data_IF_181201925904
#
_entry.id   IF_181201925904
#
_cell.length_a   1.000
_cell.length_b   1.000
_cell.length_c   1.000
_cell.angle_alpha   90.00
_cell.angle_beta   90.00
_cell.angle_gamma   90.00
#
_symmetry.space_group_name_H-M   'P 1'
#
loop_
_entity.id
_entity.type
_entity.pdbx_description
1 polymer ?
#
# COMPACT_ATOMS: atom_id res chain seq x y z
N UNK A 1 33.16 13.12 -33.32
CA UNK A 1 32.28 12.38 -34.22
C UNK A 1 31.45 11.51 -32.80
N UNK A 2 30.53 12.00 -32.51
CA UNK A 2 29.58 11.22 -31.20
C UNK A 2 29.30 9.48 -31.27
N UNK A 3 29.90 8.60 -30.43
CA UNK A 3 28.99 7.33 -29.84
C UNK A 3 28.92 7.68 -28.61
N UNK A 4 27.44 8.30 -28.29
CA UNK A 4 26.80 8.22 -27.14
C UNK A 4 26.57 6.73 -26.50
N UNK A 5 27.08 6.66 -25.42
CA UNK A 5 27.06 5.57 -24.44
C UNK A 5 25.75 4.64 -23.86
N UNK A 6 25.85 3.47 -24.11
CA UNK A 6 24.60 2.71 -23.72
C UNK A 6 22.98 3.44 -23.60
N UNK A 7 21.95 2.43 -23.94
CA UNK A 7 20.92 2.26 -23.52
C UNK A 7 19.44 3.30 -23.13
N UNK A 8 18.43 3.22 -24.00
CA UNK A 8 17.11 2.73 -23.83
C UNK A 8 16.78 2.21 -22.52
N UNK A 9 16.65 3.44 -21.68
CA UNK A 9 15.62 2.95 -20.94
C UNK A 9 14.31 3.23 -21.56
N UNK A 10 13.98 1.87 -22.19
CA UNK A 10 12.45 1.13 -22.91
C UNK A 10 11.13 1.64 -22.04
N UNK A 11 10.66 3.23 -22.53
CA UNK A 11 9.43 2.88 -21.73
C UNK A 11 8.27 1.98 -21.79
N UNK A 12 8.41 0.75 -20.73
CA UNK A 12 7.30 -0.18 -20.76
C UNK A 12 7.01 -0.40 -19.15
N UNK A 13 5.50 -0.36 -18.38
CA UNK A 13 5.36 -1.59 -17.94
C UNK A 13 5.60 -1.97 -16.48
N UNK A 14 6.03 -0.82 -15.92
CA UNK A 14 5.68 -1.18 -14.46
C UNK A 14 5.84 -0.10 -13.70
N UNK A 15 4.73 0.93 -13.43
CA UNK A 15 4.26 1.78 -12.61
C UNK A 15 4.80 1.07 -11.25
N UNK A 16 6.30 1.26 -10.93
CA UNK A 16 6.91 1.41 -9.36
C UNK A 16 6.34 2.68 -8.95
N UNK A 17 5.61 2.15 -8.06
CA UNK A 17 5.35 3.17 -7.02
C UNK A 17 6.49 3.58 -6.38
N UNK A 18 6.69 4.59 -6.61
CA UNK A 18 8.01 5.21 -5.93
C UNK A 18 7.63 6.89 -5.11
N UNK A 19 7.86 6.29 -4.00
CA UNK A 19 7.76 7.47 -3.28
C UNK A 19 6.81 7.37 -1.64
N UNK A 20 6.38 8.36 -1.48
CA UNK A 20 5.41 8.13 -0.43
C UNK A 20 3.89 7.82 -0.50
N UNK A 21 3.35 6.58 0.00
CA UNK A 21 1.85 6.01 0.49
C UNK A 21 1.07 6.19 1.51
N UNK A 22 -0.13 6.32 1.46
CA UNK A 22 -0.87 6.00 2.83
C UNK A 22 -1.27 4.70 3.11
N UNK A 23 -0.69 4.61 4.64
CA UNK A 23 -1.56 3.04 4.78
C UNK A 23 -1.89 3.23 6.41
N UNK A 24 -3.04 2.84 6.50
CA UNK A 24 -3.31 2.80 8.06
C UNK A 24 -2.78 1.77 8.54
N UNK A 25 -2.57 2.23 9.62
CA UNK A 25 -1.96 1.48 10.90
C UNK A 25 -3.01 1.75 12.51
N UNK A 26 -3.07 -0.10 12.75
CA UNK A 26 -4.21 0.07 13.19
C UNK A 26 -3.39 0.36 15.31
N UNK A 27 -4.04 0.77 16.41
CA UNK A 27 -3.87 0.46 17.68
C UNK A 27 -2.03 1.26 17.79
N UNK A 28 -1.51 1.72 16.92
CA UNK A 28 -0.23 2.48 17.61
C UNK A 28 0.40 2.95 18.53
N UNK A 29 -0.63 3.24 19.85
CA UNK A 29 -0.29 3.07 21.11
C UNK A 29 -0.30 1.91 21.72
N UNK A 30 -0.56 0.95 21.69
CA UNK A 30 -0.59 -0.50 22.02
C UNK A 30 0.23 -1.75 21.43
N UNK A 31 -0.34 -1.69 20.24
CA UNK A 31 0.05 -3.01 19.07
C UNK A 31 0.07 -2.36 17.78
N UNK A 32 1.36 -1.77 17.36
CA UNK A 32 1.21 -1.05 16.13
C UNK A 32 1.36 -2.10 14.89
N UNK A 33 -0.16 -2.01 14.46
CA UNK A 33 -0.08 -2.89 13.32
C UNK A 33 -0.80 -2.45 11.86
N UNK A 34 -0.44 -2.71 10.74
CA UNK A 34 -0.34 -2.06 9.23
C UNK A 34 -1.80 -2.55 9.68
N UNK A 35 -3.05 -1.80 8.94
CA UNK A 35 -4.23 -2.53 8.61
C UNK A 35 -3.78 -3.64 7.35
N UNK A 36 -3.74 -4.44 7.58
CA UNK A 36 -4.09 -5.63 6.58
C UNK A 36 -5.15 -6.03 6.12
N UNK A 37 -5.72 -6.06 4.93
CA UNK A 37 -7.06 -6.64 4.70
C UNK A 37 -7.05 -7.84 4.08
N UNK A 38 -8.42 -8.60 4.26
CA UNK A 38 -8.17 -10.21 3.52
C UNK A 38 -9.24 -10.38 2.31
N UNK A 39 -8.47 -10.46 1.99
CA UNK A 39 -8.38 -10.99 -0.21
C UNK A 39 -9.42 -12.65 0.06
N UNK A 40 -10.56 -12.16 -0.23
CA UNK A 40 -11.67 -13.43 0.25
C UNK A 40 -11.34 -14.07 -1.12
N UNK A 41 -11.08 -13.49 -1.90
CA UNK A 41 -10.80 -14.13 -3.42
C UNK A 41 -9.85 -14.92 -3.98
N UNK A 42 -8.18 -14.59 -3.17
CA UNK A 42 -7.32 -15.07 -2.95
C UNK A 42 -6.87 -15.61 -1.76
N UNK A 43 -7.43 -15.40 -0.75
CA UNK A 43 -7.23 -16.15 0.62
C UNK A 43 -6.10 -15.75 1.24
N UNK A 44 -5.35 -14.00 0.61
CA UNK A 44 -3.86 -13.95 1.19
C UNK A 44 -4.42 -12.30 1.96
N UNK A 45 -3.67 -12.16 3.07
CA UNK A 45 -4.01 -10.86 3.13
C UNK A 45 -2.58 -9.83 2.80
N UNK A 46 -3.28 -9.05 2.41
CA UNK A 46 -2.84 -8.05 1.78
C UNK A 46 -2.62 -6.49 2.37
N UNK A 47 -1.64 -5.47 2.72
CA UNK A 47 -1.64 -4.80 3.01
C UNK A 47 -2.07 -3.41 1.87
N UNK A 48 -3.59 -2.53 2.41
CA UNK A 48 -3.61 -1.44 1.46
C UNK A 48 -3.16 -0.30 1.68
N UNK A 49 -2.13 -0.03 0.38
CA UNK A 49 -1.26 1.22 0.11
C UNK A 49 -2.43 2.16 -0.89
N UNK A 50 -2.67 3.36 -0.49
CA UNK A 50 -2.65 4.29 -0.96
C UNK A 50 -1.83 5.84 -1.34
N UNK A 51 -2.85 5.97 -2.88
CA UNK A 51 -1.77 7.11 -3.19
C UNK A 51 -1.94 8.85 -2.47
N UNK A 52 -3.02 8.80 -2.19
CA UNK A 52 -3.73 9.66 -1.51
C UNK A 52 -4.49 10.20 0.12
N UNK A 53 -4.21 10.38 0.37
CA UNK A 53 -5.05 10.83 1.94
C UNK A 53 -6.40 10.75 1.41
N UNK A 54 -6.77 11.25 0.69
CA UNK A 54 -8.24 11.37 0.37
C UNK A 54 -8.80 9.37 -0.17
N UNK A 55 -8.55 9.34 -1.17
CA UNK A 55 -8.52 7.79 -1.44
C UNK A 55 -8.46 6.61 -0.10
N UNK A 56 -7.75 7.05 0.76
CA UNK A 56 -7.55 6.03 1.77
C UNK A 56 -8.53 6.31 2.77
N UNK A 57 -9.06 7.89 2.78
CA UNK A 57 -10.30 8.20 3.73
C UNK A 57 -12.22 7.76 3.19
N UNK A 58 -11.67 7.52 2.16
CA UNK A 58 -12.87 7.17 1.54
C UNK A 58 -12.68 5.45 1.38
N UNK A 59 -12.01 5.44 1.20
CA UNK A 59 -11.95 3.32 1.36
C UNK A 59 -12.00 3.41 3.17
N UNK A 60 -11.80 3.94 3.85
CA UNK A 60 -11.90 3.75 5.07
C UNK A 60 -13.19 4.37 5.97
N UNK A 61 -14.20 4.81 4.69
CA UNK A 61 -15.68 4.72 5.32
C UNK A 61 -16.12 3.78 5.04
N UNK A 62 -15.69 2.51 4.08
CA UNK A 62 -16.49 1.03 3.49
C UNK A 62 -15.66 -0.27 4.46
N UNK A 63 -14.39 0.36 5.40
CA UNK A 63 -13.48 -0.50 5.64
C UNK A 63 -14.85 -1.33 7.25
N UNK A 64 -14.44 -2.37 7.59
CA UNK A 64 -15.38 -3.08 8.69
C UNK A 64 -14.59 -2.16 10.18
N UNK A 65 -15.47 -1.31 10.60
CA UNK A 65 -14.57 -0.19 11.71
C UNK A 65 -14.55 -1.43 12.60
N UNK A 66 -13.95 -2.15 13.38
CA UNK A 66 -14.12 -2.63 14.75
C UNK A 66 -14.32 -1.03 15.99
N UNK A 67 -15.63 -1.25 16.41
CA UNK A 67 -16.19 -0.32 17.49
C UNK A 67 -14.94 -0.08 19.06
N UNK A 68 -13.93 0.61 19.16
CA UNK A 68 -12.98 0.57 20.10
C UNK A 68 -11.18 0.81 19.69
N UNK A 69 -11.31 0.00 18.45
CA UNK A 69 -9.99 0.49 17.98
C UNK A 69 -9.32 1.78 17.17
N UNK A 70 -8.56 2.21 17.45
CA UNK A 70 -7.61 3.13 16.87
C UNK A 70 -7.04 2.76 15.28
N UNK A 71 -7.42 3.64 14.41
CA UNK A 71 -6.61 3.43 12.86
C UNK A 71 -6.05 5.22 12.52
N UNK A 72 -5.21 4.91 12.33
CA UNK A 72 -4.21 6.47 11.52
C UNK A 72 -3.51 6.18 10.27
N UNK A 73 -4.38 7.15 9.66
CA UNK A 73 -3.01 6.93 8.88
C UNK A 73 -2.28 7.71 8.48
N UNK A 74 -1.06 6.56 8.04
CA UNK A 74 0.43 7.39 8.01
C UNK A 74 1.21 6.79 6.66
N UNK A 75 1.55 8.37 6.53
CA UNK A 75 2.62 8.36 5.01
C UNK A 75 3.87 7.49 5.65
N UNK A 76 4.11 6.40 5.08
CA UNK A 76 5.60 5.72 4.53
C UNK A 76 6.17 5.57 3.30
N UNK A 77 7.29 5.52 3.07
CA UNK A 77 7.81 5.13 1.69
C UNK A 77 7.26 3.55 1.46
N UNK A 78 6.75 3.36 0.38
CA UNK A 78 6.45 2.08 -0.39
C UNK A 78 7.41 1.25 -0.24
N UNK A 79 8.40 1.41 -0.42
CA UNK A 79 10.51 0.68 -0.11
C UNK A 79 9.70 -0.38 1.44
N UNK A 80 9.91 0.77 2.21
CA UNK A 80 9.09 0.26 3.74
C UNK A 80 8.53 -0.40 4.00
N UNK A 81 7.32 0.24 3.42
CA UNK A 81 6.40 -0.72 3.49
C UNK A 81 6.18 -2.22 2.57
N UNK A 82 7.07 -2.69 1.74
CA UNK A 82 7.54 -3.56 1.24
C UNK A 82 8.18 -4.44 2.14
N UNK A 83 8.79 -3.79 2.85
CA UNK A 83 10.00 -4.50 3.27
C UNK A 83 9.50 -4.75 4.69
N UNK A 84 8.46 -4.27 5.22
CA UNK A 84 7.55 -4.63 6.65
C UNK A 84 6.73 -5.61 6.39
N UNK A 85 6.08 -5.53 5.31
CA UNK A 85 4.80 -6.77 4.69
C UNK A 85 5.94 -8.00 4.40
N UNK A 86 6.61 -7.70 3.75
CA UNK A 86 7.72 -9.21 3.26
C UNK A 86 7.99 -9.77 4.80
N UNK A 87 8.68 -8.97 5.70
CA UNK A 87 8.84 -9.41 7.20
C UNK A 87 7.69 -9.92 7.99
N UNK A 88 6.64 -9.69 7.73
CA UNK A 88 5.32 -9.76 8.25
C UNK A 88 4.30 -11.79 7.31
N UNK A 89 4.93 -12.14 6.25
CA UNK A 89 3.87 -12.37 5.35
C UNK A 89 2.68 -11.60 4.76
N UNK A 90 2.92 -10.36 4.63
CA UNK A 90 2.26 -9.74 4.01
C UNK A 90 2.15 -9.34 2.54
N UNK A 91 1.11 -9.24 1.51
CA UNK A 91 1.50 -8.79 0.80
C UNK A 91 1.49 -7.56 0.74
N UNK A 92 1.55 -6.03 -0.01
CA UNK A 92 1.36 -5.30 -0.17
C UNK A 92 0.56 -5.06 -1.30
N UNK A 93 -0.78 -4.47 -1.25
CA UNK A 93 -1.57 -3.91 -2.95
C UNK A 93 -1.86 -2.33 -2.76
N UNK A 94 -1.62 -1.65 -4.10
CA UNK A 94 -2.24 -0.08 -4.11
C UNK A 94 -3.54 -0.11 -4.57
N UNK A 95 -4.43 0.32 -3.87
CA UNK A 95 -5.60 0.19 -4.30
C UNK A 95 -6.46 1.57 -4.21
N UNK A 96 -7.63 1.98 -5.06
CA UNK A 96 -8.12 3.45 -5.15
C UNK A 96 -9.42 3.60 -3.77
N UNK A 97 -9.27 4.26 -3.85
CA UNK A 97 -10.84 4.91 -3.18
C UNK A 97 -12.32 3.79 -3.47
N UNK A 98 -12.25 3.41 -4.03
CA UNK A 98 -13.36 2.38 -3.98
C UNK A 98 -12.73 0.83 -3.17
N UNK A 99 -11.76 0.47 -2.64
CA UNK A 99 -10.92 -0.57 -2.53
C UNK A 99 -10.77 -1.50 -3.26
N UNK A 100 -10.50 -1.49 -4.16
CA UNK A 100 -9.82 -1.90 -5.76
C UNK A 100 -8.46 -1.98 -5.82
N UNK A 101 -7.86 -2.89 -6.16
CA UNK A 101 -6.46 -3.28 -6.09
C UNK A 101 -6.08 -2.51 -7.70
N UNK A 102 -5.30 -1.50 -7.67
CA UNK A 102 -5.00 -1.03 -8.70
C UNK A 102 -3.14 -1.80 -9.38
N UNK A 103 -2.63 -2.61 -8.13
CA UNK A 103 -1.38 -2.79 -8.30
C UNK A 103 -0.98 -3.43 -7.22
N UNK A 104 -0.80 -4.66 -7.64
CA UNK A 104 -0.11 -5.74 -6.27
C UNK A 104 1.46 -6.03 -6.71
N UNK A 105 1.93 -6.22 -5.18
CA UNK A 105 3.53 -6.26 -5.84
C UNK A 105 4.14 -7.29 -4.81
#
# INVERSE_FOLDING_TARGET
MLNSTEQRDDMTENEKITGWVYVFVCDPEKDESFLGLYDGEKDVHFIPAFRSKEEANDCFLNLPREKGRKYELQAIHIEELYEAAAQNNFAVALVDQDGKVIKEQ
#
